data_IF_363959215065
#
_entry.id   IF_363959215065
#
_cell.length_a   1.000
_cell.length_b   1.000
_cell.length_c   1.000
_cell.angle_alpha   90.00
_cell.angle_beta   90.00
_cell.angle_gamma   90.00
#
_symmetry.space_group_name_H-M   'P 1'
#
loop_
_entity.id
_entity.type
_entity.pdbx_description
1 polymer ?
#
# COMPACT_ATOMS: atom_id res chain seq x y z
N UNK A 1 -20.83 6.42 1.69
CA UNK A 1 -19.88 5.49 1.87
C UNK A 1 -19.28 5.51 0.37
N UNK A 2 -18.01 5.77 0.48
CA UNK A 2 -16.72 5.80 -0.72
C UNK A 2 -16.32 4.08 -0.33
N UNK A 3 -16.27 3.80 -1.96
CA UNK A 3 -15.38 2.61 -1.59
C UNK A 3 -13.98 2.95 -2.46
N UNK A 4 -13.03 2.85 -1.83
CA UNK A 4 -11.71 3.31 -2.09
C UNK A 4 -10.45 1.98 -2.30
N UNK A 5 -11.06 0.59 -2.62
CA UNK A 5 -10.68 -0.80 -2.61
C UNK A 5 -10.26 -0.60 -3.78
N UNK A 6 -9.51 -1.49 -4.71
CA UNK A 6 -8.59 -1.49 -5.89
C UNK A 6 -9.82 -2.32 -6.33
N UNK A 7 -9.92 -1.56 -7.91
CA UNK A 7 -11.35 -2.11 -8.44
C UNK A 7 -10.49 -3.68 -9.50
N UNK A 8 -11.96 -4.04 -10.03
CA UNK A 8 -11.26 -5.01 -11.21
C UNK A 8 -10.24 -5.09 -12.12
N UNK A 9 -9.77 -3.74 -12.75
CA UNK A 9 -9.03 -3.34 -13.56
C UNK A 9 -8.25 -3.38 -12.46
N UNK A 10 -7.24 -3.06 -11.88
CA UNK A 10 -6.44 -2.75 -10.76
C UNK A 10 -6.33 -4.30 -10.33
N UNK A 11 -7.07 -5.21 -10.11
CA UNK A 11 -7.20 -6.62 -9.57
C UNK A 11 -6.16 -7.38 -11.05
N UNK A 12 -6.95 -6.88 -12.15
CA UNK A 12 -6.31 -7.60 -13.14
C UNK A 12 -4.67 -7.16 -13.58
N UNK A 13 -4.47 -6.03 -13.44
CA UNK A 13 -2.70 -5.76 -13.48
C UNK A 13 -2.02 -6.18 -12.08
N UNK A 14 -2.39 -6.53 -11.06
CA UNK A 14 -1.49 -7.38 -9.81
C UNK A 14 -1.59 -8.44 -10.44
N UNK A 15 -2.76 -9.44 -11.22
CA UNK A 15 -2.89 -10.54 -11.77
C UNK A 15 -1.48 -10.27 -12.97
N UNK A 16 -1.12 -9.54 -13.81
CA UNK A 16 -0.18 -9.12 -14.81
C UNK A 16 1.18 -9.59 -14.35
N UNK A 17 1.06 -8.78 -13.01
CA UNK A 17 2.57 -8.43 -12.23
C UNK A 17 3.27 -10.16 -11.85
N UNK A 18 2.21 -11.18 -11.42
CA UNK A 18 2.28 -11.78 -11.18
C UNK A 18 2.97 -12.60 -12.05
N UNK A 19 2.70 -12.71 -13.46
CA UNK A 19 3.15 -13.44 -14.64
C UNK A 19 4.75 -12.80 -15.44
N UNK A 20 5.39 -12.08 -14.42
CA UNK A 20 6.36 -11.50 -15.16
C UNK A 20 7.73 -12.30 -14.23
N UNK A 21 8.53 -13.01 -15.10
CA UNK A 21 9.82 -13.87 -14.77
C UNK A 21 10.87 -13.25 -14.04
N UNK A 22 11.26 -11.58 -14.22
CA UNK A 22 11.98 -10.49 -13.36
C UNK A 22 11.29 -9.35 -13.64
N UNK A 23 11.34 -9.02 -12.40
CA UNK A 23 11.27 -7.39 -12.22
C UNK A 23 12.34 -6.83 -10.90
N UNK A 24 12.29 -5.52 -11.49
CA UNK A 24 12.98 -4.65 -10.58
C UNK A 24 12.22 -3.58 -9.79
N UNK A 25 12.31 -3.34 -8.54
CA UNK A 25 11.70 -3.46 -7.62
C UNK A 25 12.71 -2.29 -6.90
N UNK A 26 11.54 -1.06 -6.91
CA UNK A 26 12.05 0.07 -6.29
C UNK A 26 11.25 0.91 -5.40
N UNK A 27 11.77 1.31 -4.50
CA UNK A 27 10.99 2.31 -3.60
C UNK A 27 11.31 3.43 -3.11
N UNK A 28 10.10 4.53 -3.54
CA UNK A 28 10.29 5.97 -3.52
C UNK A 28 8.97 6.10 -2.04
N UNK A 29 9.47 7.27 -1.73
CA UNK A 29 8.89 7.66 -0.68
C UNK A 29 7.20 7.58 -0.65
N UNK A 30 6.72 7.61 -1.78
CA UNK A 30 4.89 7.73 -2.14
C UNK A 30 4.80 6.47 -2.82
N UNK A 31 6.09 5.72 -3.20
CA UNK A 31 5.65 4.37 -4.39
C UNK A 31 6.24 3.41 -4.14
N UNK A 32 5.96 2.27 -4.58
CA UNK A 32 6.44 1.07 -4.73
C UNK A 32 6.94 1.05 -6.50
N UNK A 33 7.73 1.07 -7.57
CA UNK A 33 7.51 0.28 -8.82
C UNK A 33 8.00 -0.69 -8.93
N UNK A 34 7.16 -2.06 -10.09
CA UNK A 34 7.78 -3.01 -10.57
C UNK A 34 8.35 -2.61 -11.74
N UNK A 35 9.13 -3.19 -11.82
CA UNK A 35 9.61 -2.40 -13.64
C UNK A 35 10.23 -3.83 -14.08
N UNK A 36 9.83 -4.50 -15.41
CA UNK A 36 10.28 -5.09 -16.57
C UNK A 36 10.92 -4.47 -17.31
N UNK A 37 11.57 -5.48 -18.38
CA UNK A 37 11.98 -4.78 -19.60
C UNK A 37 10.51 -3.95 -20.49
N UNK A 38 9.70 -4.70 -19.95
CA UNK A 38 8.33 -3.86 -21.17
C UNK A 38 7.02 -2.99 -20.63
N UNK A 39 7.33 -3.29 -19.25
CA UNK A 39 6.23 -2.58 -18.62
C UNK A 39 6.75 -1.84 -16.99
N UNK A 40 6.30 -1.04 -16.77
CA UNK A 40 6.08 -0.31 -15.13
C UNK A 40 4.83 -0.43 -14.48
N UNK A 41 4.91 -0.97 -13.34
CA UNK A 41 3.48 -1.02 -12.78
C UNK A 41 4.21 -0.24 -11.08
N UNK A 42 3.23 0.35 -10.79
CA UNK A 42 3.43 0.89 -9.78
C UNK A 42 2.13 1.34 -8.79
N UNK A 43 2.68 1.08 -7.42
CA UNK A 43 1.98 1.16 -6.05
C UNK A 43 1.83 2.52 -5.70
N UNK A 44 1.34 3.21 -5.45
CA UNK A 44 1.20 4.79 -5.35
C UNK A 44 -0.22 4.89 -4.05
N UNK A 45 0.74 5.97 -2.89
CA UNK A 45 0.19 6.56 -1.80
C UNK A 45 -0.67 7.68 -2.92
N UNK A 46 -2.11 7.49 -1.96
CA UNK A 46 -3.20 8.82 -2.82
C UNK A 46 -3.78 9.31 -1.22
N UNK A 47 -3.92 10.54 -0.79
CA UNK A 47 -4.97 11.41 -0.05
C UNK A 47 -6.39 11.98 -0.67
N UNK A 48 -7.03 11.46 0.04
CA UNK A 48 -8.20 11.99 -0.18
C UNK A 48 -9.93 13.09 0.18
N UNK A 49 -9.99 14.03 0.16
CA UNK A 49 -10.91 14.23 1.02
C UNK A 49 -12.28 13.65 1.06
N UNK A 50 -12.77 13.35 2.03
CA UNK A 50 -14.05 12.15 1.99
C UNK A 50 -15.38 13.28 1.66
N UNK A 51 -15.73 12.61 0.41
CA UNK A 51 -17.36 13.10 -0.10
C UNK A 51 -17.95 12.95 0.94
N UNK A 52 -18.97 14.35 1.14
CA UNK A 52 -19.96 14.90 2.06
C UNK A 52 -19.33 15.65 3.64
N UNK A 53 -18.27 15.60 3.61
CA UNK A 53 -17.67 16.27 5.11
C UNK A 53 -17.88 17.34 5.38
N UNK A 54 -18.41 17.61 6.43
CA UNK A 54 -19.35 19.59 6.58
C UNK A 54 -18.34 19.53 7.76
N UNK A 55 -17.05 18.74 8.10
CA UNK A 55 -15.96 18.69 9.20
C UNK A 55 -14.58 18.95 9.11
N UNK A 56 -13.98 19.07 10.06
CA UNK A 56 -12.33 19.30 9.52
C UNK A 56 -11.80 17.70 10.13
N UNK A 57 -11.98 17.13 8.61
CA UNK A 57 -10.40 15.96 8.76
C UNK A 57 -9.71 16.46 7.71
N UNK A 58 -8.45 16.04 7.79
CA UNK A 58 -7.16 16.26 6.70
C UNK A 58 -7.62 15.43 5.92
N UNK A 59 -7.12 13.88 6.23
CA UNK A 59 -7.05 13.21 4.63
C UNK A 59 -7.33 11.23 4.83
N UNK A 60 -7.82 10.99 3.89
CA UNK A 60 -7.69 9.48 3.87
C UNK A 60 -6.88 8.61 3.34
N UNK A 61 -5.95 8.04 4.18
CA UNK A 61 -4.76 7.83 2.70
C UNK A 61 -4.79 6.04 2.47
N UNK A 62 -4.71 6.04 1.59
CA UNK A 62 -4.80 4.67 0.74
C UNK A 62 -4.01 4.39 -0.72
N UNK A 63 -4.29 3.26 -1.04
CA UNK A 63 -3.02 2.98 -2.53
C UNK A 63 -4.07 2.69 -3.66
N UNK A 64 -3.60 2.94 -4.22
CA UNK A 64 -3.62 2.42 -6.34
C UNK A 64 -2.78 1.82 -6.89
N UNK A 65 -3.18 1.11 -7.44
CA UNK A 65 -2.36 0.04 -8.46
C UNK A 65 -2.23 0.50 -10.40
N UNK A 66 -1.61 1.28 -10.30
CA UNK A 66 -1.12 1.48 -12.07
C UNK A 66 -0.19 0.84 -12.49
N UNK A 67 -0.71 0.94 -14.42
CA UNK A 67 0.14 0.84 -15.35
C UNK A 67 0.36 2.23 -15.86
N UNK A 68 2.32 2.23 -15.61
CA UNK A 68 2.46 3.20 -16.37
C UNK A 68 3.01 3.33 -17.97
N UNK A 69 2.45 4.93 -18.62
CA UNK A 69 2.45 4.53 -19.89
C UNK A 69 4.00 4.69 -20.56
N UNK A 70 4.41 5.25 -19.36
CA UNK A 70 6.31 5.24 -20.12
C UNK A 70 7.27 4.05 -19.02
N UNK A 71 8.36 3.51 -19.61
CA UNK A 71 8.85 2.99 -18.65
C UNK A 71 10.00 3.57 -17.77
N UNK A 72 10.04 3.57 -16.58
CA UNK A 72 10.82 4.50 -15.90
C UNK A 72 11.97 3.56 -15.85
N UNK A 73 12.83 4.63 -15.43
CA UNK A 73 14.50 3.87 -15.41
C UNK A 73 14.80 4.49 -14.22
N UNK A 74 15.55 3.76 -13.18
CA UNK A 74 16.16 4.25 -12.18
C UNK A 74 17.56 3.60 -11.99
N UNK A 75 18.50 4.77 -11.74
CA UNK A 75 19.64 4.67 -11.71
C UNK A 75 20.43 5.42 -10.18
N UNK A 76 20.80 3.97 -10.13
CA UNK A 76 21.43 4.47 -7.85
C UNK A 76 22.72 5.86 -8.47
N UNK A 77 22.13 6.59 -7.17
CA UNK A 77 23.00 7.65 -7.32
C UNK A 77 22.25 9.00 -8.35
N UNK A 78 21.03 8.84 -8.80
CA UNK A 78 20.46 9.84 -9.32
C UNK A 78 20.05 10.90 -7.84
N UNK A 79 20.55 12.66 -7.78
CA UNK A 79 20.30 13.00 -6.92
C UNK A 79 18.61 13.94 -6.98
N UNK A 80 18.09 13.61 -8.06
CA UNK A 80 16.84 14.12 -8.32
C UNK A 80 15.82 13.20 -7.48
N UNK A 81 15.84 11.81 -7.17
CA UNK A 81 14.96 11.25 -6.18
C UNK A 81 15.52 10.56 -5.65
N UNK A 82 14.35 10.36 -4.35
CA UNK A 82 14.52 9.44 -3.34
C UNK A 82 13.94 8.80 -2.68
N UNK A 83 14.72 7.37 -3.78
CA UNK A 83 14.44 6.21 -4.07
C UNK A 83 15.66 5.02 -3.62
N UNK A 84 15.22 4.04 -3.26
CA UNK A 84 15.87 2.53 -3.25
C UNK A 84 15.51 1.64 -4.24
N UNK A 85 16.78 1.17 -5.04
CA UNK A 85 16.76 -0.15 -5.65
C UNK A 85 16.72 -1.25 -4.65
N UNK A 86 15.68 -2.25 -4.35
CA UNK A 86 15.41 -3.07 -3.49
C UNK A 86 16.16 -4.24 -4.15
N UNK A 87 15.64 -4.93 -5.42
CA UNK A 87 15.90 -5.89 -6.37
C UNK A 87 15.90 -5.23 -7.86
N UNK A 88 17.06 -5.76 -8.42
CA UNK A 88 16.69 -5.81 -10.16
C UNK A 88 16.38 -7.05 -10.80
N UNK A 89 16.09 -8.30 -10.15
CA UNK A 89 15.54 -9.64 -10.37
C UNK A 89 14.73 -10.10 -9.47
N UNK A 90 13.73 -9.86 -9.22
CA UNK A 90 12.99 -10.72 -7.89
C UNK A 90 11.72 -11.20 -9.51
N UNK A 91 11.61 -11.89 -8.21
CA UNK A 91 10.07 -13.11 -9.02
C UNK A 91 9.18 -12.85 -8.08
N UNK A 92 7.93 -12.51 -8.44
CA UNK A 92 6.86 -12.18 -7.44
C UNK A 92 6.21 -13.44 -7.33
N UNK A 93 5.77 -14.48 -6.72
CA UNK A 93 5.15 -15.22 -5.96
C UNK A 93 4.00 -15.07 -5.85
N UNK A 94 3.59 -13.95 -5.27
CA UNK A 94 1.85 -14.01 -4.47
C UNK A 94 2.08 -12.48 -3.93
N UNK A 95 1.05 -11.93 -4.25
CA UNK A 95 0.22 -10.93 -3.62
C UNK A 95 -0.91 -10.59 -3.30
N UNK A 96 -1.11 -10.64 -1.40
CA UNK A 96 -1.91 -10.05 -0.73
C UNK A 96 -2.35 -8.40 -0.80
N UNK A 97 -3.68 -8.50 -1.06
CA UNK A 97 -4.47 -7.24 -0.77
C UNK A 97 -4.46 -6.80 0.89
N UNK A 98 -4.36 -5.82 1.52
CA UNK A 98 -4.52 -5.30 2.53
C UNK A 98 -5.58 -4.16 2.75
N UNK A 99 -6.64 -4.63 3.21
CA UNK A 99 -7.92 -3.95 2.94
C UNK A 99 -8.61 -3.53 4.67
N UNK A 100 -9.04 -2.13 4.86
CA UNK A 100 -9.54 -1.91 5.90
C UNK A 100 -11.23 -1.46 6.01
N UNK A 101 -11.96 -1.49 6.99
CA UNK A 101 -12.96 -0.44 7.51
C UNK A 101 -12.95 0.98 7.85
N UNK A 102 -12.45 1.99 7.20
CA UNK A 102 -12.33 3.11 8.12
C UNK A 102 -13.84 3.84 8.68
N UNK A 103 -13.84 4.02 10.05
CA UNK A 103 -14.80 4.48 10.60
C UNK A 103 -14.59 5.74 11.43
N UNK A 104 -15.85 6.78 10.46
CA UNK A 104 -15.24 7.88 11.23
C UNK A 104 -16.41 8.24 12.32
N UNK A 105 -15.78 9.39 13.18
CA UNK A 105 -17.41 9.75 13.97
C UNK A 105 -17.65 11.22 13.57
N UNK A 106 -18.65 11.13 13.75
CA UNK A 106 -19.73 13.02 13.29
C UNK A 106 -19.52 14.02 14.00
N UNK A 107 -19.02 15.12 13.98
CA UNK A 107 -19.08 16.00 14.83
C UNK A 107 -17.89 16.64 15.87
N UNK A 108 -17.09 15.68 16.11
CA UNK A 108 -15.78 15.44 17.25
C UNK A 108 -14.24 15.05 16.66
N UNK A 109 -12.92 15.73 17.62
CA UNK A 109 -12.34 15.31 17.37
C UNK A 109 -11.68 14.36 18.13
N UNK A 110 -11.43 13.25 17.87
CA UNK A 110 -11.13 12.44 18.50
C UNK A 110 -10.00 12.05 19.05
N UNK A 111 -9.56 11.57 20.75
CA UNK A 111 -8.49 11.30 20.65
C UNK A 111 -8.71 9.65 21.00
N UNK A 112 -8.38 8.62 20.99
CA UNK A 112 -7.46 7.15 20.17
C UNK A 112 -7.97 6.26 21.29
N UNK A 113 -8.77 7.04 22.22
CA UNK A 113 -9.31 6.35 23.39
C UNK A 113 -10.61 5.89 23.19
N UNK A 114 -11.95 6.44 22.87
CA UNK A 114 -12.65 6.57 23.23
C UNK A 114 -13.48 6.06 21.91
N UNK A 115 -15.07 4.84 22.77
CA UNK A 115 -16.13 4.63 22.03
C UNK A 115 -17.07 5.21 21.25
N UNK A 116 -16.55 5.29 20.31
CA UNK A 116 -17.64 6.67 19.80
C UNK A 116 -18.99 6.10 18.85
N UNK A 117 -20.00 6.61 18.72
CA UNK A 117 -21.24 6.43 17.65
C UNK A 117 -20.60 6.38 15.98
N UNK A 118 -20.34 5.66 15.79
CA UNK A 118 -19.15 5.91 13.88
C UNK A 118 -20.44 6.08 12.96
N UNK A 119 -20.63 6.78 11.98
CA UNK A 119 -21.52 6.85 11.12
C UNK A 119 -21.10 6.90 9.82
N UNK A 120 -20.01 7.54 9.97
CA UNK A 120 -18.55 7.97 8.28
C UNK A 120 -18.32 6.23 7.87
N UNK A 121 -18.22 5.64 7.24
CA UNK A 121 -17.85 3.94 6.84
C UNK A 121 -17.19 3.94 5.18
N UNK A 122 -15.71 3.72 5.11
CA UNK A 122 -15.34 3.57 3.66
C UNK A 122 -14.58 2.80 3.96
N UNK A 123 -14.73 2.00 3.15
CA UNK A 123 -13.48 0.36 2.65
C UNK A 123 -12.40 1.22 1.68
N UNK A 124 -11.15 0.42 1.81
CA UNK A 124 -9.75 1.07 1.74
C UNK A 124 -9.13 -0.10 1.33
N UNK A 125 -8.04 0.10 0.55
CA UNK A 125 -7.29 -0.63 0.30
C UNK A 125 -6.05 0.32 1.20
N UNK A 126 -5.04 -0.23 1.82
CA UNK A 126 -4.14 -0.17 2.38
C UNK A 126 -2.74 -0.05 1.57
N UNK A 127 -2.94 -1.26 0.72
CA UNK A 127 -1.33 -1.63 -0.18
C UNK A 127 -1.46 -3.33 0.01
N UNK A 128 -0.47 -3.69 -0.37
CA UNK A 128 0.01 -4.89 -1.05
C UNK A 128 1.23 -5.49 0.38
N UNK A 129 0.93 -7.05 0.41
CA UNK A 129 2.15 -7.78 0.74
C UNK A 129 2.67 -8.79 -0.02
N UNK A 130 3.65 -8.29 -0.44
CA UNK A 130 4.07 -9.02 -2.07
C UNK A 130 5.14 -10.20 -1.44
N UNK A 131 4.99 -11.49 -2.01
CA UNK A 131 6.00 -12.45 -2.03
C UNK A 131 6.85 -12.76 -2.69
N UNK A 132 8.15 -12.40 -2.39
CA UNK A 132 8.94 -12.97 -3.63
C UNK A 132 9.95 -14.08 -3.12
N UNK A 133 10.79 -14.75 -4.17
CA UNK A 133 12.10 -15.77 -3.64
C UNK A 133 12.86 -15.27 -2.77
N UNK A 134 13.06 -14.01 -2.47
CA UNK A 134 13.78 -13.10 -1.49
C UNK A 134 13.10 -13.05 -0.03
N UNK A 135 12.50 -13.05 -0.10
CA UNK A 135 11.47 -12.43 1.10
C UNK A 135 9.88 -12.04 0.68
N UNK A 136 9.76 -11.16 2.15
CA UNK A 136 8.68 -10.51 1.88
C UNK A 136 8.45 -9.01 1.50
N UNK A 137 7.74 -8.42 0.88
CA UNK A 137 7.49 -6.91 0.82
C UNK A 137 6.45 -6.59 1.44
N UNK A 138 6.53 -6.03 2.42
CA UNK A 138 5.36 -5.15 3.45
C UNK A 138 5.05 -3.61 2.41
N UNK A 139 4.16 -3.80 1.71
CA UNK A 139 4.04 -1.99 1.03
C UNK A 139 2.75 -1.39 1.04
N UNK A 140 2.84 -1.12 2.65
CA UNK A 140 1.16 -0.56 2.93
C UNK A 140 1.65 0.76 3.71
N UNK A 141 0.51 1.21 3.94
CA UNK A 141 0.29 2.56 4.66
C UNK A 141 -0.21 2.28 6.14
N UNK A 142 0.17 3.55 6.83
CA UNK A 142 -0.22 3.27 8.27
C UNK A 142 -1.31 4.73 8.34
N UNK A 143 -2.36 4.58 8.70
CA UNK A 143 -3.65 5.74 8.54
C UNK A 143 -3.09 7.15 8.82
N UNK A 144 -1.30 7.25 10.04
CA UNK A 144 -0.95 8.30 10.53
C UNK A 144 0.15 8.40 9.36
N UNK A 145 0.43 8.03 8.03
CA UNK A 145 2.03 8.01 7.84
C UNK A 145 1.39 8.39 6.37
N UNK A 146 1.83 9.21 5.88
CA UNK A 146 1.74 10.05 4.07
C UNK A 146 3.12 9.03 3.20
N UNK A 147 3.06 8.04 2.56
CA UNK A 147 3.98 7.47 1.99
C UNK A 147 4.21 6.10 3.07
N UNK A 148 5.51 5.59 2.66
CA UNK A 148 5.98 4.29 3.07
C UNK A 148 7.42 4.06 3.84
N UNK A 149 7.85 5.28 4.14
CA UNK A 149 9.13 5.86 4.88
C UNK A 149 8.84 5.13 6.35
N UNK A 150 8.15 4.81 6.75
CA UNK A 150 7.80 4.02 8.56
C UNK A 150 8.38 3.03 8.12
N UNK A 151 8.55 2.63 7.22
CA UNK A 151 9.12 0.67 7.79
C UNK A 151 10.87 0.96 7.85
N UNK A 152 11.56 0.14 8.84
CA UNK A 152 12.58 0.44 9.20
C UNK A 152 13.52 -0.25 8.59
N UNK A 153 13.36 -1.37 7.63
CA UNK A 153 14.15 -1.72 6.67
C UNK A 153 14.11 -1.36 5.06
N UNK A 154 14.70 -0.78 4.37
CA UNK A 154 14.42 -0.84 2.88
C UNK A 154 15.15 -2.13 2.34
N UNK A 155 13.86 -3.33 2.12
CA UNK A 155 14.26 -4.37 1.49
C UNK A 155 13.09 -5.64 1.77
N UNK A 156 13.44 -6.39 2.22
CA UNK A 156 12.83 -7.45 2.16
C UNK A 156 12.87 -7.88 3.85
N UNK A 157 11.81 -8.66 4.01
CA UNK A 157 11.17 -8.85 5.17
C UNK A 157 10.89 -10.63 5.80
N UNK A 158 11.14 -10.88 6.93
CA UNK A 158 10.55 -12.35 6.77
C UNK A 158 9.26 -12.13 7.44
N UNK A 159 8.49 -13.23 6.73
CA UNK A 159 6.69 -13.52 7.07
C UNK A 159 6.62 -12.99 8.85
N UNK A 160 7.17 -13.29 9.51
CA UNK A 160 7.45 -13.24 11.27
C UNK A 160 7.16 -11.69 11.14
N UNK A 161 8.63 -11.19 10.61
CA UNK A 161 8.78 -9.82 11.09
C UNK A 161 7.53 -8.80 10.16
N UNK A 162 7.12 -9.63 9.17
CA UNK A 162 5.73 -8.93 8.52
C UNK A 162 4.28 -8.67 9.41
N UNK A 163 4.04 -9.97 10.27
CA UNK A 163 3.18 -10.35 10.79
C UNK A 163 3.05 -9.56 12.12
N UNK A 164 4.58 -9.30 12.82
CA UNK A 164 4.52 -8.65 14.11
C UNK A 164 4.24 -7.43 13.91
N UNK A 165 5.01 -6.67 12.88
CA UNK A 165 4.76 -4.95 12.36
C UNK A 165 2.71 -5.07 12.07
N UNK A 166 2.49 -5.98 11.22
CA UNK A 166 0.74 -6.61 11.31
C UNK A 166 0.13 -6.01 12.62
N UNK A 167 0.70 -6.94 13.24
CA UNK A 167 -0.33 -7.21 14.67
C UNK A 167 -0.01 -6.10 15.73
N UNK A 168 1.01 -5.70 15.93
CA UNK A 168 0.87 -4.25 16.06
C UNK A 168 0.52 -2.82 15.81
N UNK A 169 -0.08 -3.05 14.67
CA UNK A 169 -0.10 -1.70 14.22
C UNK A 169 -2.21 -2.10 13.90
N UNK A 170 -2.80 -3.58 13.95
CA UNK A 170 -4.01 -4.20 13.57
C UNK A 170 -4.84 -3.74 15.09
N UNK A 171 -4.13 -3.89 15.84
CA UNK A 171 -5.00 -3.76 17.48
C UNK A 171 -4.57 -2.08 17.64
N UNK A 172 -4.57 -1.42 16.92
CA UNK A 172 -5.01 -0.17 16.95
C UNK A 172 -6.12 0.10 15.66
N UNK A 173 -6.17 -0.78 14.76
CA UNK A 173 -7.29 -0.83 13.39
C UNK A 173 -7.69 -1.87 13.27
N UNK A 174 -9.13 -1.95 12.96
CA UNK A 174 -9.86 -3.05 12.66
C UNK A 174 -9.78 -3.80 11.71
N UNK A 175 -7.71 -3.79 11.26
CA UNK A 175 -7.74 -4.51 9.29
C UNK A 175 -8.74 -5.90 9.07
N UNK A 176 -8.63 -6.17 7.88
CA UNK A 176 -9.04 -7.45 7.79
C UNK A 176 -8.21 -7.85 6.69
N UNK A 177 -7.02 -9.16 6.64
CA UNK A 177 -6.79 -9.74 5.31
C UNK A 177 -8.09 -10.19 4.51
N UNK A 178 -7.75 -10.09 3.70
CA UNK A 178 -8.07 -11.44 2.12
C UNK A 178 -7.47 -12.30 2.31
N UNK A 179 -8.00 -13.22 2.86
CA UNK A 179 -7.05 -14.49 2.98
C UNK A 179 -7.37 -15.71 1.90
N UNK A 180 -6.96 -14.57 0.72
CA UNK A 180 -7.24 -15.77 -0.88
C UNK A 180 -6.01 -15.14 -1.58
N UNK A 181 -4.80 -15.66 -1.32
CA UNK A 181 -3.86 -14.88 -2.29
C UNK A 181 -4.64 -15.00 -3.90
N UNK A 182 -4.40 -13.67 -5.03
CA UNK A 182 -4.67 -13.22 -5.87
C UNK A 182 -3.67 -14.54 -6.90
#
# INVERSE_FOLDING_TARGET
MKDLRFSDSEVQLLSELLKLNSVEIVWDINAFYFNSEKVTYKLECFDDYPDGSNFEYDEIFYCRFLKLPELQKFKEGDPAFWFKIISTDSIIQAINILEVCHKYPEGVLVDESDELDFKGLNNVSLGLIITTKEGVLPAFLLPANHGFTWLEKFGFYKDKEVEEILKHKIKKYKIRELNKPI
#
